data_IF_361275440324
#
_entry.id   IF_361275440324
#
_cell.length_a   1.000
_cell.length_b   1.000
_cell.length_c   1.000
_cell.angle_alpha   90.00
_cell.angle_beta   90.00
_cell.angle_gamma   90.00
#
_symmetry.space_group_name_H-M   'P 1'
#
loop_
_entity.id
_entity.type
_entity.pdbx_description
1 polymer ?
#
# COMPACT_ATOMS: atom_id res chain seq x y z
N UNK A 1 -5.70 16.25 5.11
CA UNK A 1 -6.89 15.84 4.61
C UNK A 1 -6.05 14.85 3.36
N UNK A 2 -5.75 15.31 2.20
CA UNK A 2 -5.59 15.24 0.81
C UNK A 2 -3.74 14.13 1.33
N UNK A 3 -3.06 14.98 2.03
CA UNK A 3 -1.67 13.66 2.20
C UNK A 3 -1.83 12.38 3.20
N UNK A 4 -3.12 12.58 3.86
CA UNK A 4 -3.81 11.40 4.54
C UNK A 4 -4.17 10.18 3.67
N UNK A 5 -5.05 11.24 2.72
CA UNK A 5 -5.78 9.69 1.73
C UNK A 5 -4.49 9.21 0.72
N UNK A 6 -2.96 10.44 0.99
CA UNK A 6 -2.16 9.32 -0.44
C UNK A 6 -1.70 8.55 0.35
N UNK A 7 -1.15 8.96 1.82
CA UNK A 7 -0.73 7.90 1.95
C UNK A 7 -1.62 6.78 2.78
N UNK A 8 -2.92 6.22 2.82
CA UNK A 8 -4.03 5.63 3.30
C UNK A 8 -3.94 5.00 1.96
N UNK A 9 -3.82 5.54 0.31
CA UNK A 9 -3.52 4.73 -1.04
C UNK A 9 -2.28 3.72 -0.67
N UNK A 10 -1.62 4.29 -0.32
CA UNK A 10 -0.10 3.72 -0.16
C UNK A 10 -0.08 2.38 0.31
N UNK A 11 -0.56 2.65 2.07
CA UNK A 11 -0.44 1.66 2.76
C UNK A 11 -1.36 0.44 2.31
N UNK A 12 -2.32 1.04 1.71
CA UNK A 12 -3.90 0.00 0.79
C UNK A 12 -2.91 -1.11 -0.41
N UNK A 13 -1.96 0.05 -1.13
CA UNK A 13 -1.66 -0.71 -2.47
C UNK A 13 -0.70 -1.53 -2.13
N UNK A 14 0.39 -1.64 -0.77
CA UNK A 14 1.37 -2.02 -0.45
C UNK A 14 0.54 -3.31 0.71
N UNK A 15 -0.22 -3.07 0.69
CA UNK A 15 -0.97 -4.37 1.58
C UNK A 15 -1.32 -5.34 0.90
N UNK A 16 -2.46 -4.62 -0.10
CA UNK A 16 -2.92 -5.30 -0.90
C UNK A 16 -2.22 -6.44 -2.16
N UNK A 17 -1.22 -5.82 -2.47
CA UNK A 17 0.30 -6.71 -3.00
C UNK A 17 0.79 -7.93 -2.38
N UNK A 18 1.16 -7.79 -0.88
CA UNK A 18 1.63 -8.51 -0.45
C UNK A 18 0.30 -9.55 -0.26
N UNK A 19 -0.80 -9.55 0.05
CA UNK A 19 -1.70 -10.14 -0.17
C UNK A 19 -1.95 -11.09 -1.25
N UNK A 20 -1.41 -10.47 -2.63
CA UNK A 20 -1.21 -11.69 -3.75
C UNK A 20 -0.25 -12.92 -3.68
N UNK A 21 0.78 -11.92 -3.00
CA UNK A 21 1.80 -12.79 -2.77
C UNK A 21 1.22 -14.42 -1.40
N UNK A 22 0.17 -14.45 -0.81
CA UNK A 22 0.14 -14.95 0.06
C UNK A 22 -1.63 -16.02 -0.43
N UNK A 23 -1.71 -17.12 -0.13
CA UNK A 23 -2.64 -18.24 -0.13
C UNK A 23 -4.33 -17.64 0.32
N UNK A 24 -4.14 -16.20 1.21
CA UNK A 24 -5.57 -15.55 1.41
C UNK A 24 -5.91 -14.44 0.34
N UNK A 25 -4.96 -14.61 -1.02
CA UNK A 25 -5.21 -13.47 -2.28
C UNK A 25 -6.72 -13.53 -2.18
N UNK A 26 -7.12 -14.47 -2.46
CA UNK A 26 -9.14 -14.61 -2.95
C UNK A 26 -9.90 -13.70 -2.42
N UNK A 27 -9.62 -14.21 -0.76
CA UNK A 27 -10.27 -13.41 0.17
C UNK A 27 -10.46 -11.43 0.10
N UNK A 28 -8.89 -11.89 -0.15
CA UNK A 28 -8.41 -9.70 -0.54
C UNK A 28 -9.04 -9.21 -2.14
N UNK A 29 -8.78 -10.22 -2.50
CA UNK A 29 -9.39 -9.84 -3.93
C UNK A 29 -11.21 -9.51 -3.77
N UNK A 30 -11.97 -10.22 -3.57
CA UNK A 30 -13.56 -10.34 -2.95
C UNK A 30 -13.49 -8.98 -2.49
N UNK A 31 -12.86 -8.54 -1.56
CA UNK A 31 -13.40 -7.56 -0.87
C UNK A 31 -12.74 -6.12 -1.39
N UNK A 32 -11.64 -6.20 -2.77
CA UNK A 32 -11.46 -5.17 -3.70
C UNK A 32 -12.28 -4.98 -4.77
N UNK A 33 -12.87 -6.12 -5.06
CA UNK A 33 -13.86 -5.88 -6.32
C UNK A 33 -14.95 -5.26 -5.31
N UNK A 34 -15.60 -5.52 -4.83
CA UNK A 34 -17.03 -4.85 -3.95
C UNK A 34 -16.35 -3.90 -3.29
N UNK A 35 -15.23 -3.16 -3.36
CA UNK A 35 -14.91 -1.62 -2.85
C UNK A 35 -14.83 -0.64 -4.19
N UNK A 36 -14.21 -1.51 -5.46
CA UNK A 36 -14.38 -0.76 -6.66
C UNK A 36 -15.61 -0.62 -7.22
N UNK A 37 -16.36 -1.88 -6.72
CA UNK A 37 -17.60 -1.72 -7.28
C UNK A 37 -18.52 -0.64 -7.17
N UNK A 38 -18.51 -0.57 -5.47
CA UNK A 38 -19.10 0.41 -4.90
C UNK A 38 -18.89 1.82 -5.68
N UNK A 39 -17.53 1.98 -5.50
CA UNK A 39 -16.88 3.66 -5.63
C UNK A 39 -16.80 4.18 -7.24
N UNK A 40 -16.10 2.92 -8.09
CA UNK A 40 -15.91 3.42 -8.99
C UNK A 40 -16.91 3.16 -9.75
N UNK A 41 -17.73 2.82 -9.73
CA UNK A 41 -18.89 2.39 -10.83
C UNK A 41 -18.23 1.21 -12.02
N UNK A 42 -18.27 -0.11 -11.94
CA UNK A 42 -17.99 -1.11 -13.07
C UNK A 42 -18.29 -2.68 -12.80
N UNK A 43 -18.18 -3.21 -13.81
CA UNK A 43 -18.90 -4.65 -13.49
C UNK A 43 -17.84 -5.40 -12.66
N UNK A 44 -17.89 -6.04 -12.14
CA UNK A 44 -17.42 -7.27 -10.68
C UNK A 44 -16.36 -7.87 -11.53
N UNK A 45 -16.88 -8.39 -12.69
CA UNK A 45 -15.90 -9.29 -13.78
C UNK A 45 -15.35 -8.72 -14.25
N UNK A 46 -14.61 -7.18 -14.56
CA UNK A 46 -14.04 -6.36 -15.29
C UNK A 46 -12.77 -6.50 -14.11
N UNK A 47 -13.16 -5.70 -13.08
CA UNK A 47 -12.60 -5.45 -12.04
C UNK A 47 -11.81 -6.93 -11.23
N UNK A 48 -12.23 -7.77 -11.27
CA UNK A 48 -11.58 -9.32 -10.96
C UNK A 48 -10.65 -9.95 -11.81
N UNK A 49 -10.71 -9.29 -13.02
CA UNK A 49 -10.23 -9.71 -14.15
C UNK A 49 -8.73 -8.70 -14.04
N UNK A 50 -8.81 -7.39 -14.07
CA UNK A 50 -7.99 -6.78 -13.58
C UNK A 50 -6.98 -6.81 -12.43
N UNK A 51 -7.74 -7.65 -11.44
CA UNK A 51 -7.06 -8.08 -10.37
C UNK A 51 -6.32 -9.16 -10.29
N UNK A 52 -6.70 -10.00 -11.07
CA UNK A 52 -5.84 -11.70 -11.60
C UNK A 52 -4.80 -11.46 -12.23
N UNK A 53 -4.90 -10.43 -13.34
CA UNK A 53 -3.54 -10.28 -13.93
C UNK A 53 -2.42 -9.23 -13.17
N UNK A 54 -2.81 -8.25 -12.27
CA UNK A 54 -2.15 -8.02 -11.24
C UNK A 54 -1.45 -9.11 -10.42
N UNK A 55 -2.67 -9.81 -10.18
CA UNK A 55 -1.50 -11.26 -9.24
C UNK A 55 -0.90 -11.94 -10.23
N UNK A 56 -0.92 -12.11 -11.16
CA UNK A 56 -0.02 -13.32 -12.28
C UNK A 56 1.08 -12.32 -12.76
N UNK A 57 1.24 -11.19 -12.86
CA UNK A 57 2.43 -10.20 -13.05
C UNK A 57 3.32 -9.98 -11.89
N UNK A 58 2.79 -10.00 -10.72
CA UNK A 58 3.61 -10.10 -9.68
C UNK A 58 3.93 -11.70 -9.08
N UNK A 59 3.17 -12.47 -9.58
CA UNK A 59 3.75 -13.90 -9.08
C UNK A 59 4.96 -14.14 -10.19
N UNK A 60 4.77 -14.06 -11.50
CA UNK A 60 5.56 -13.64 -12.43
C UNK A 60 6.86 -13.03 -12.04
N UNK A 61 6.92 -11.69 -11.31
CA UNK A 61 8.28 -10.90 -10.96
C UNK A 61 8.51 -11.84 -9.75
N UNK A 62 7.84 -12.14 -8.97
CA UNK A 62 8.48 -12.76 -7.89
C UNK A 62 9.42 -13.89 -7.95
N UNK A 63 8.54 -14.62 -8.59
CA UNK A 63 9.26 -15.91 -9.45
C UNK A 63 10.45 -16.02 -9.96
N UNK A 64 10.88 -14.66 -10.76
CA UNK A 64 11.80 -14.34 -11.70
C UNK A 64 12.93 -13.40 -10.93
N UNK A 65 12.48 -12.58 -10.06
CA UNK A 65 13.40 -11.94 -8.57
C UNK A 65 12.92 -10.20 -9.21
N UNK A 66 12.09 -10.18 -10.08
CA UNK A 66 11.69 -9.14 -10.51
C UNK A 66 11.03 -7.93 -9.46
N UNK A 67 11.81 -7.27 -8.67
CA UNK A 67 11.54 -5.86 -7.74
C UNK A 67 11.03 -5.07 -8.30
N UNK A 68 11.71 -4.56 -9.27
CA UNK A 68 10.75 -3.38 -10.52
C UNK A 68 9.54 -3.70 -10.63
N UNK A 69 8.98 -4.87 -11.47
CA UNK A 69 7.75 -5.21 -12.05
C UNK A 69 6.72 -5.30 -10.35
N UNK A 70 7.38 -6.08 -9.65
CA UNK A 70 6.55 -5.65 -8.29
C UNK A 70 6.06 -4.37 -7.92
N UNK A 71 7.63 -3.43 -7.72
CA UNK A 71 7.44 -1.75 -7.55
C UNK A 71 6.23 -1.47 -8.62
N UNK A 72 6.05 -1.71 -9.46
CA UNK A 72 5.31 -1.17 -11.15
C UNK A 72 4.31 -1.60 -10.52
N UNK A 73 3.61 -2.88 -10.19
CA UNK A 73 2.17 -3.15 -10.13
C UNK A 73 1.35 -2.26 -8.32
N UNK A 74 2.42 -2.54 -7.51
CA UNK A 74 2.27 -1.63 -6.02
C UNK A 74 1.80 -0.09 -6.29
N UNK A 75 2.68 0.28 -7.35
CA UNK A 75 2.30 1.84 -7.74
C UNK A 75 1.34 2.17 -8.85
N UNK A 76 0.90 1.39 -9.72
CA UNK A 76 -0.49 1.02 -10.18
C UNK A 76 -1.55 0.88 -9.10
N UNK A 77 -1.56 0.11 -8.52
CA UNK A 77 -2.60 -0.23 -7.47
C UNK A 77 -2.82 1.06 -6.62
N UNK A 78 -1.57 1.78 -5.66
CA UNK A 78 -1.20 3.00 -5.39
C UNK A 78 -2.53 4.22 -6.12
N UNK A 79 -2.02 4.23 -7.61
CA UNK A 79 -2.80 5.40 -8.17
C UNK A 79 -4.27 5.24 -8.58
N UNK A 80 -3.95 4.10 -8.64
CA UNK A 80 -6.20 3.83 -8.40
C UNK A 80 -7.00 3.69 -7.47
N UNK A 81 -6.18 3.03 -6.12
CA UNK A 81 -6.69 3.97 -4.48
C UNK A 81 -6.79 5.34 -4.29
N UNK A 82 -5.82 6.14 -5.39
CA UNK A 82 -5.73 7.27 -4.38
C UNK A 82 -7.07 8.17 -5.38
N UNK A 83 -6.78 7.79 -6.53
CA UNK A 83 -8.17 8.18 -7.80
C UNK A 83 -9.73 7.75 -7.20
N UNK A 84 -9.59 6.85 -6.70
CA UNK A 84 -10.84 6.75 -5.64
C UNK A 84 -11.34 7.53 -5.23
N UNK A 85 -10.25 7.42 -3.87
CA UNK A 85 -10.18 8.32 -2.48
C UNK A 85 -10.07 10.06 -2.91
N UNK A 86 -9.84 10.38 -4.12
CA UNK A 86 -10.03 11.25 -4.49
C UNK A 86 -11.43 11.98 -4.62
N UNK A 87 -11.70 10.86 -5.50
CA UNK A 87 -13.05 11.17 -6.11
C UNK A 87 -14.51 10.96 -4.90
N UNK A 88 -14.17 10.16 -3.62
CA UNK A 88 -15.05 9.92 -2.89
C UNK A 88 -14.46 9.68 -1.88
N UNK A 89 -14.11 10.64 -0.54
CA UNK A 89 -13.56 11.15 0.24
C UNK A 89 -13.96 9.49 1.71
N UNK A 90 -15.35 9.44 1.55
CA UNK A 90 -16.09 8.68 2.67
C UNK A 90 -15.82 7.14 2.16
N UNK A 91 -14.94 7.09 0.89
CA UNK A 91 -14.32 5.66 0.93
C UNK A 91 -12.96 4.54 1.45
N UNK A 92 -12.35 5.81 2.20
CA UNK A 92 -11.13 6.07 3.46
C UNK A 92 -11.40 4.91 4.35
N UNK A 93 -13.38 5.21 4.91
CA UNK A 93 -13.14 4.68 5.88
C UNK A 93 -13.58 2.79 5.77
N UNK A 94 -14.10 2.27 4.83
CA UNK A 94 -14.02 1.42 4.14
C UNK A 94 -12.73 0.63 3.84
N UNK A 95 -11.86 1.56 3.34
CA UNK A 95 -10.29 0.81 3.14
C UNK A 95 -9.74 1.01 4.06
N UNK A 96 -9.59 1.43 4.83
CA UNK A 96 -8.97 1.17 6.30
C UNK A 96 -9.92 -0.09 6.89
N UNK A 97 -10.72 -0.18 6.95
CA UNK A 97 -11.78 -1.56 7.77
C UNK A 97 -11.27 -2.62 6.91
N UNK A 98 -11.24 -2.53 5.59
CA UNK A 98 -10.31 -3.98 4.53
C UNK A 98 -9.01 -3.63 4.77
N UNK A 99 -8.48 -2.92 5.10
CA UNK A 99 -6.92 -3.29 5.78
C UNK A 99 -6.71 -3.63 7.04
N UNK A 100 -7.56 -3.50 8.17
CA UNK A 100 -7.78 -4.08 8.90
C UNK A 100 -7.85 -5.91 9.70
N UNK A 101 -9.20 -5.86 8.76
CA UNK A 101 -9.41 -7.26 8.08
C UNK A 101 -8.30 -8.21 7.91
N UNK A 102 -7.72 -7.42 6.37
CA UNK A 102 -6.46 -8.32 5.93
C UNK A 102 -5.02 -8.40 6.90
N UNK A 103 -4.59 -7.57 7.81
CA UNK A 103 -3.51 -7.69 8.78
C UNK A 103 -4.21 -8.34 10.22
N UNK A 104 -4.21 -9.08 10.23
CA UNK A 104 -5.01 -10.47 11.55
C UNK A 104 -3.68 -10.17 12.09
N UNK A 105 -3.23 -9.39 13.19
CA UNK A 105 -1.68 -8.77 13.95
C UNK A 105 -1.77 -7.62 14.15
N UNK A 106 -2.36 -6.36 14.13
CA UNK A 106 -2.52 -5.47 14.43
C UNK A 106 -3.29 -5.05 15.58
N UNK A 107 -2.49 -5.54 16.68
CA UNK A 107 -3.54 -5.18 18.23
C UNK A 107 -4.45 -3.89 18.01
N UNK A 108 -5.75 -4.26 18.46
CA UNK A 108 -6.20 -2.66 18.89
C UNK A 108 -5.74 -2.31 19.55
N UNK A 109 -5.56 -1.16 19.30
CA UNK A 109 -4.68 -0.21 20.02
C UNK A 109 -4.98 1.08 19.31
N UNK A 110 -6.14 1.45 19.58
CA UNK A 110 -6.61 2.96 20.00
C UNK A 110 -5.83 4.18 18.61
N UNK A 111 -6.86 4.57 18.15
CA UNK A 111 -7.03 6.13 17.51
C UNK A 111 -5.81 6.93 18.08
N UNK A 112 -4.37 6.90 17.83
CA UNK A 112 -3.28 7.64 17.71
C UNK A 112 -2.25 7.23 16.97
N UNK A 113 -1.97 8.19 16.28
CA UNK A 113 -0.24 8.44 15.20
C UNK A 113 -0.34 6.70 14.36
N UNK A 114 -0.73 7.08 13.23
CA UNK A 114 -0.39 5.77 11.67
C UNK A 114 0.92 6.11 11.93
N UNK A 115 1.91 5.44 12.81
CA UNK A 115 3.45 5.36 12.05
C UNK A 115 3.96 3.85 11.90
N UNK A 116 3.12 3.89 10.14
CA UNK A 116 3.18 2.65 9.48
C UNK A 116 4.88 2.45 9.52
N UNK A 117 5.54 1.32 10.38
CA UNK A 117 6.76 1.30 10.08
C UNK A 117 6.35 0.19 9.62
N UNK A 118 7.15 0.16 8.01
CA UNK A 118 7.46 -0.66 7.04
C UNK A 118 8.61 -1.24 7.12
N UNK A 119 8.67 -2.66 7.93
CA UNK A 119 9.89 -3.31 8.02
C UNK A 119 9.97 -4.12 6.73
N UNK A 120 10.69 -3.13 5.72
CA UNK A 120 11.65 -3.98 4.90
C UNK A 120 12.97 -4.00 5.19
N UNK A 121 13.48 -5.29 5.06
CA UNK A 121 14.79 -5.68 5.73
C UNK A 121 16.06 -4.60 5.50
N UNK A 122 16.65 -4.47 5.92
CA UNK A 122 18.13 -3.95 5.72
C UNK A 122 18.67 -4.64 4.71
N UNK A 123 18.73 -4.08 3.86
CA UNK A 123 19.27 -4.12 2.54
C UNK A 123 20.53 -3.45 2.12
N UNK A 124 21.54 -3.31 1.91
CA UNK A 124 23.27 -2.03 1.36
C UNK A 124 22.99 -1.97 0.99
N UNK A 125 22.86 -1.04 0.02
CA UNK A 125 22.27 -0.73 -1.63
C UNK A 125 21.63 0.32 -2.06
N UNK A 126 22.21 1.25 -2.80
CA UNK A 126 21.44 2.87 -2.76
C UNK A 126 19.73 2.74 -3.20
N UNK A 127 18.88 3.57 -1.65
CA UNK A 127 17.56 3.00 -1.84
C UNK A 127 17.26 4.71 -2.73
N UNK A 128 16.46 4.22 -3.87
CA UNK A 128 15.53 5.85 -4.46
C UNK A 128 14.43 5.61 -3.80
N UNK A 129 14.42 6.47 -2.65
CA UNK A 129 13.19 6.71 -1.88
C UNK A 129 12.39 7.68 -2.69
N UNK A 130 11.30 7.22 -3.29
CA UNK A 130 10.12 8.04 -4.01
C UNK A 130 9.51 8.58 -2.93
N UNK A 131 9.65 9.40 -1.86
CA UNK A 131 8.48 9.78 -1.06
C UNK A 131 9.61 10.76 0.40
N UNK A 132 8.48 12.12 -0.05
CA UNK A 132 9.38 13.61 0.14
C UNK A 132 9.36 13.60 2.04
N UNK A 133 10.43 13.69 2.69
CA UNK A 133 10.72 14.46 3.99
C UNK A 133 9.68 14.75 4.64
N UNK A 134 10.01 14.39 6.19
CA UNK A 134 9.91 14.77 7.34
C UNK A 134 10.93 15.29 7.69
N UNK A 135 11.25 16.67 8.95
CA UNK A 135 12.35 17.46 9.14
C UNK A 135 13.17 16.76 9.82
N UNK A 136 14.33 16.99 9.31
CA UNK A 136 15.68 16.39 10.25
C UNK A 136 16.30 17.06 10.48
N UNK A 137 15.82 17.52 12.17
CA UNK A 137 16.81 18.82 13.28
C UNK A 137 18.11 18.19 13.41
N UNK A 138 19.03 18.48 12.63
CA UNK A 138 20.03 17.92 13.05
C UNK A 138 21.44 19.52 13.89
N UNK A 139 21.32 18.45 15.50
CA UNK A 139 21.97 19.49 16.16
C UNK A 139 23.16 18.89 16.77
N UNK A 140 24.07 19.61 15.33
CA UNK A 140 25.46 19.38 15.89
C UNK A 140 26.07 20.05 16.69
N UNK A 141 27.10 19.12 18.00
CA UNK A 141 28.10 19.47 18.94
C UNK A 141 29.35 19.11 18.28
N UNK A 142 30.12 20.25 17.81
CA UNK A 142 31.43 19.46 17.46
C UNK A 142 32.72 19.14 18.87
N UNK A 143 33.07 18.17 18.33
CA UNK A 143 34.10 18.33 19.56
C UNK A 143 35.57 19.05 19.02
N UNK A 144 36.32 19.96 20.06
CA UNK A 144 37.25 20.55 20.60
C UNK A 144 38.56 19.63 20.72
N UNK A 145 39.32 19.96 19.46
CA UNK A 145 40.43 19.24 19.81
C UNK A 145 41.88 20.65 19.65
N UNK A 146 42.18 21.17 20.95
CA UNK A 146 43.46 21.77 21.03
C UNK A 146 44.08 21.60 22.61
#
# INVERSE_FOLDING_TARGET
MEAELMALAAAGATAFVQQMATDSWTQARDRMVSFFSRHRGGEEDVIEGELETSRAEMTAALEAGDEQTALDVESEWRTRLRRTLQSNPAAASELRSILDDLMPGGERQQAADVDNTISGGVQHGPVIQAGNVGSLHFSGHEPHLS
#
